data_IF_081614908793
#
_entry.id   IF_081614908793
#
_cell.length_a   1.000
_cell.length_b   1.000
_cell.length_c   1.000
_cell.angle_alpha   90.00
_cell.angle_beta   90.00
_cell.angle_gamma   90.00
#
_symmetry.space_group_name_H-M   'P 1'
#
loop_
_entity.id
_entity.type
_entity.pdbx_description
1 polymer ?
#
# COMPACT_ATOMS: atom_id res chain seq x y z
N UNK A 1 35.11 29.79 7.35
CA UNK A 1 33.81 29.59 7.86
C UNK A 1 32.99 28.21 6.41
N UNK A 2 33.41 28.45 5.13
CA UNK A 2 32.66 28.02 3.95
C UNK A 2 32.10 26.89 3.94
N UNK A 3 32.71 25.97 4.62
CA UNK A 3 33.10 24.49 4.23
C UNK A 3 32.04 23.51 5.30
N UNK A 4 31.22 23.80 5.84
CA UNK A 4 29.96 23.62 6.58
C UNK A 4 28.47 23.80 6.27
N UNK A 5 28.54 24.88 5.56
CA UNK A 5 26.99 25.57 5.20
C UNK A 5 26.00 24.12 4.45
N UNK A 6 27.38 23.53 3.57
CA UNK A 6 26.60 22.27 3.07
C UNK A 6 26.52 21.53 2.81
N UNK A 7 26.93 20.94 4.65
CA UNK A 7 26.39 19.81 4.97
C UNK A 7 25.20 19.95 5.98
N UNK A 8 25.05 21.25 6.36
CA UNK A 8 23.61 21.79 6.97
C UNK A 8 22.35 21.72 6.03
N UNK A 9 22.21 22.12 4.95
CA UNK A 9 21.88 22.00 3.51
C UNK A 9 21.24 20.90 2.84
N UNK A 10 22.29 19.88 3.38
CA UNK A 10 22.19 18.75 2.77
C UNK A 10 21.73 17.74 4.02
N UNK A 11 21.64 17.86 5.15
CA UNK A 11 20.79 17.55 5.89
C UNK A 11 19.68 17.66 6.35
N UNK A 12 19.25 18.93 6.03
CA UNK A 12 18.11 20.06 5.93
C UNK A 12 17.52 19.15 4.80
N UNK A 13 17.92 19.35 3.43
CA UNK A 13 17.12 18.92 2.50
C UNK A 13 16.78 16.72 2.67
N UNK A 14 17.91 16.16 2.69
CA UNK A 14 17.49 14.79 3.26
C UNK A 14 16.47 14.28 4.07
N UNK A 15 16.78 15.15 5.46
CA UNK A 15 15.61 14.94 6.27
C UNK A 15 14.14 15.81 6.78
N UNK A 16 13.83 16.94 5.43
CA UNK A 16 12.74 17.61 5.68
C UNK A 16 12.51 17.41 4.26
N UNK A 17 13.77 18.48 3.26
CA UNK A 17 13.46 18.53 1.65
C UNK A 17 12.62 17.62 0.90
N UNK A 18 13.75 16.62 1.06
CA UNK A 18 12.62 15.13 0.33
C UNK A 18 11.51 14.41 0.58
N UNK A 19 11.05 14.23 2.36
CA UNK A 19 10.24 14.20 2.56
C UNK A 19 8.88 14.78 2.23
N UNK A 20 9.26 16.42 2.39
CA UNK A 20 8.28 17.24 1.88
C UNK A 20 7.48 17.30 0.87
N UNK A 21 8.78 17.20 0.09
CA UNK A 21 8.37 17.49 -1.72
C UNK A 21 7.72 15.64 -1.80
N UNK A 22 8.45 14.80 -1.63
CA UNK A 22 7.54 13.59 -1.98
C UNK A 22 6.12 12.94 -1.39
N UNK A 23 5.84 13.38 -0.09
CA UNK A 23 4.51 13.93 0.37
C UNK A 23 3.97 14.49 -0.24
N UNK A 24 4.50 15.90 -0.59
CA UNK A 24 3.21 16.81 -1.69
C UNK A 24 3.20 15.62 -3.30
N UNK A 25 4.29 15.62 -3.62
CA UNK A 25 4.02 14.49 -4.75
C UNK A 25 3.29 13.62 -4.86
N UNK A 26 3.12 13.01 -4.03
CA UNK A 26 2.12 11.65 -3.09
C UNK A 26 0.67 12.26 -3.66
N UNK A 27 0.38 13.44 -2.34
CA UNK A 27 -0.49 13.71 -2.84
C UNK A 27 -1.28 14.33 -4.00
N UNK A 28 -0.10 15.12 -4.78
CA UNK A 28 -1.27 15.62 -6.44
C UNK A 28 -1.18 14.19 -7.20
N UNK A 29 -0.45 12.81 -6.76
CA UNK A 29 -0.30 12.16 -8.06
C UNK A 29 -1.49 10.94 -7.55
N UNK A 30 -1.57 10.92 -6.23
CA UNK A 30 -3.08 10.57 -5.56
C UNK A 30 -4.17 10.99 -6.03
N UNK A 31 -4.56 12.54 -6.46
CA UNK A 31 -5.74 13.24 -6.56
C UNK A 31 -6.12 12.64 -8.21
N UNK A 32 -4.47 12.93 -8.52
CA UNK A 32 -4.55 12.38 -10.25
C UNK A 32 -5.24 10.95 -10.88
N UNK A 33 -5.15 9.95 -9.31
CA UNK A 33 -4.99 8.55 -10.06
C UNK A 33 -6.55 8.79 -9.38
N UNK A 34 -7.33 9.11 -7.97
CA UNK A 34 -9.08 8.93 -8.32
C UNK A 34 -9.17 9.73 -9.27
N UNK A 35 -8.97 10.89 -9.62
CA UNK A 35 -9.57 11.69 -11.10
C UNK A 35 -9.69 10.68 -12.29
N UNK A 36 -8.48 10.43 -12.58
CA UNK A 36 -8.36 8.94 -13.54
C UNK A 36 -9.60 7.26 -12.96
N UNK A 37 -9.36 6.99 -11.87
CA UNK A 37 -10.56 6.36 -11.44
C UNK A 37 -11.67 6.46 -11.44
N UNK A 38 -12.21 7.72 -11.23
CA UNK A 38 -13.25 8.28 -11.48
C UNK A 38 -13.81 8.25 -13.02
N UNK A 39 -13.32 9.05 -13.71
CA UNK A 39 -13.52 8.79 -15.13
C UNK A 39 -13.53 7.45 -15.82
N UNK A 40 -12.51 6.67 -15.42
CA UNK A 40 -12.54 5.23 -15.55
C UNK A 40 -13.87 4.67 -15.11
N UNK A 41 -14.74 4.79 -14.26
CA UNK A 41 -16.19 4.62 -13.71
C UNK A 41 -17.07 5.19 -14.57
N UNK A 42 -16.76 6.43 -14.74
CA UNK A 42 -17.81 7.06 -15.10
C UNK A 42 -18.00 6.49 -16.88
N UNK A 43 -17.11 6.02 -17.79
CA UNK A 43 -16.58 5.60 -18.88
C UNK A 43 -16.81 3.94 -19.08
N UNK A 44 -17.53 3.63 -17.67
CA UNK A 44 -17.64 1.81 -17.59
C UNK A 44 -16.81 1.02 -17.88
N UNK A 45 -15.67 1.21 -18.04
CA UNK A 45 -14.23 0.30 -18.41
C UNK A 45 -14.32 -0.72 -17.18
N UNK A 46 -14.08 -2.37 -17.36
CA UNK A 46 -13.90 -2.76 -16.13
C UNK A 46 -12.63 -2.68 -15.69
N UNK A 47 -12.40 -2.21 -14.44
CA UNK A 47 -10.92 -2.30 -13.84
C UNK A 47 -10.70 -3.59 -13.03
N UNK A 48 -10.05 -4.44 -14.15
CA UNK A 48 -9.60 -5.73 -13.46
C UNK A 48 -8.68 -5.34 -12.44
N UNK A 49 -8.16 -6.06 -11.54
CA UNK A 49 -7.48 -6.09 -10.83
C UNK A 49 -5.80 -5.87 -11.39
N UNK A 50 -5.62 -6.36 -12.33
CA UNK A 50 -4.27 -6.01 -13.26
C UNK A 50 -4.16 -4.39 -13.70
N UNK A 51 -5.39 -4.03 -14.01
CA UNK A 51 -5.25 -2.30 -14.49
C UNK A 51 -5.02 -1.82 -13.13
N UNK A 52 -5.76 -2.40 -12.32
CA UNK A 52 -5.48 -1.46 -10.86
C UNK A 52 -3.79 -1.65 -10.84
N UNK A 53 -3.45 -2.81 -10.26
CA UNK A 53 -1.91 -2.83 -10.28
C UNK A 53 -0.93 -2.05 -11.54
N UNK A 54 -1.58 -1.98 -13.02
CA UNK A 54 -0.65 -1.10 -13.52
C UNK A 54 -0.90 0.63 -13.47
N UNK A 55 -2.08 0.48 -13.10
CA UNK A 55 -2.16 2.03 -12.85
C UNK A 55 -1.42 2.36 -11.26
N UNK A 56 -1.16 1.49 -10.29
CA UNK A 56 -0.18 2.28 -9.03
C UNK A 56 1.77 2.15 -9.15
N UNK A 57 1.54 0.83 -10.00
CA UNK A 57 2.87 0.98 -10.95
C UNK A 57 3.71 2.34 -12.05
N UNK A 58 2.17 2.74 -13.06
CA UNK A 58 2.43 4.07 -13.39
C UNK A 58 3.00 5.01 -12.49
N UNK A 59 1.58 5.75 -11.31
CA UNK A 59 1.81 6.48 -10.47
C UNK A 59 3.16 6.19 -9.90
N UNK A 60 3.31 4.66 -9.55
CA UNK A 60 5.00 4.96 -8.50
C UNK A 60 6.19 5.56 -9.49
N UNK A 61 6.16 5.25 -10.60
CA UNK A 61 7.08 5.55 -11.51
C UNK A 61 7.20 7.01 -11.73
N UNK A 62 5.59 7.96 -11.98
CA UNK A 62 5.72 9.16 -12.02
C UNK A 62 5.95 9.71 -11.14
N UNK A 63 6.20 9.54 -10.15
CA UNK A 63 6.27 10.16 -8.60
C UNK A 63 7.98 9.67 -8.58
N UNK A 64 9.07 8.72 -8.67
CA UNK A 64 9.94 7.96 -8.98
C UNK A 64 10.36 9.32 -9.94
N UNK A 65 10.37 9.62 -10.75
CA UNK A 65 10.46 10.49 -12.09
C UNK A 65 10.47 12.15 -11.48
N UNK A 66 9.69 12.46 -10.99
CA UNK A 66 9.11 13.46 -10.71
C UNK A 66 10.43 14.18 -9.47
N UNK A 67 10.94 13.13 -8.62
CA UNK A 67 11.87 13.06 -7.72
C UNK A 67 13.14 13.67 -8.16
N UNK A 68 13.56 12.29 -9.58
CA UNK A 68 14.46 12.64 -10.16
C UNK A 68 14.40 13.92 -10.55
N UNK A 69 13.93 14.32 -11.43
CA UNK A 69 14.21 15.77 -12.12
C UNK A 69 13.98 16.61 -11.12
N UNK A 70 13.67 16.51 -9.86
CA UNK A 70 13.81 17.62 -8.59
C UNK A 70 15.50 17.75 -8.20
N UNK A 71 15.50 15.74 -8.07
CA UNK A 71 17.18 15.81 -7.55
C UNK A 71 18.32 16.57 -8.23
N UNK A 72 17.80 16.44 -9.84
CA UNK A 72 18.53 16.96 -11.00
C UNK A 72 18.60 18.41 -11.02
N UNK A 73 17.21 19.64 -10.81
CA UNK A 73 17.20 20.86 -10.71
C UNK A 73 18.43 21.11 -9.39
N UNK A 74 17.97 20.35 -8.22
CA UNK A 74 18.63 21.20 -7.19
C UNK A 74 20.22 20.92 -7.33
N UNK A 75 20.23 19.83 -8.02
CA UNK A 75 21.67 19.32 -8.29
C UNK A 75 22.71 20.41 -9.27
N UNK A 76 21.69 21.11 -10.00
CA UNK A 76 22.03 22.68 -10.79
C UNK A 76 22.05 23.87 -9.69
N UNK A 77 21.19 24.07 -8.98
CA UNK A 77 21.43 25.22 -8.33
C UNK A 77 22.48 25.14 -6.94
N UNK A 78 22.82 24.14 -6.37
CA UNK A 78 23.25 23.56 -5.56
C UNK A 78 24.75 22.84 -5.73
N UNK A 79 25.06 23.31 -6.77
CA UNK A 79 26.83 22.63 -7.41
C UNK A 79 27.35 23.07 -6.92
N UNK A 80 27.97 21.67 -6.14
CA UNK A 80 29.12 22.06 -5.22
C UNK A 80 30.55 22.95 -5.79
N UNK A 81 30.94 23.53 -5.56
CA UNK A 81 32.52 24.20 -6.55
C UNK A 81 33.53 22.87 -6.65
N UNK A 82 33.04 21.53 -5.84
CA UNK A 82 34.47 20.51 -5.51
C UNK A 82 33.43 19.72 -6.23
N UNK A 83 33.26 18.77 -7.37
CA UNK A 83 32.90 17.12 -7.72
C UNK A 83 32.66 16.49 -6.73
N UNK A 84 33.91 16.74 -5.28
CA UNK A 84 33.74 14.78 -4.19
C UNK A 84 32.85 15.71 -3.12
N UNK A 85 32.97 16.77 -3.27
CA UNK A 85 31.85 17.53 -1.92
C UNK A 85 30.23 17.00 -3.00
N UNK A 86 29.95 17.34 -4.49
CA UNK A 86 28.82 16.44 -4.55
C UNK A 86 28.32 15.22 -4.50
N UNK A 87 29.09 14.14 -4.42
CA UNK A 87 29.54 12.61 -4.34
C UNK A 87 29.37 12.82 -2.46
N UNK A 88 29.43 12.91 -1.22
CA UNK A 88 29.27 13.07 -0.52
C UNK A 88 28.02 13.72 0.10
N UNK A 89 27.67 14.60 -0.82
CA UNK A 89 25.80 14.90 -0.51
C UNK A 89 25.03 13.81 -0.90
N UNK A 90 25.53 13.19 -2.25
CA UNK A 90 25.30 12.20 -2.73
C UNK A 90 24.77 11.05 -1.57
N UNK A 91 26.07 10.70 -1.12
CA UNK A 91 26.01 9.51 0.55
C UNK A 91 25.14 10.19 1.34
N UNK A 92 24.90 11.55 1.90
CA UNK A 92 23.48 11.63 2.90
C UNK A 92 22.28 11.65 2.47
N UNK A 93 22.33 11.60 1.07
CA UNK A 93 20.42 11.34 0.62
C UNK A 93 19.85 10.14 0.67
N UNK A 94 21.93 8.85 0.36
CA UNK A 94 20.97 7.71 0.82
C UNK A 94 20.60 7.29 2.35
N UNK A 95 21.77 7.74 3.09
CA UNK A 95 21.21 7.48 4.80
C UNK A 95 19.87 7.49 5.28
N UNK A 96 19.02 7.78 5.10
CA UNK A 96 17.77 7.28 5.41
C UNK A 96 17.04 6.88 4.61
N UNK A 97 17.33 6.14 3.30
CA UNK A 97 16.63 4.77 2.15
C UNK A 97 17.41 3.82 3.07
N UNK A 98 18.47 3.79 3.03
CA UNK A 98 19.10 2.71 4.51
C UNK A 98 18.63 2.61 5.55
N UNK A 99 18.16 3.44 6.62
CA UNK A 99 17.89 3.43 7.71
C UNK A 99 16.35 2.68 7.58
N UNK A 100 15.67 3.46 6.88
CA UNK A 100 14.14 3.41 6.62
C UNK A 100 14.20 1.74 6.11
N UNK A 101 14.74 1.31 5.43
CA UNK A 101 14.97 -0.17 5.19
C UNK A 101 15.36 -1.11 5.82
N UNK A 102 16.68 -0.72 6.93
CA UNK A 102 16.92 -1.58 7.53
C UNK A 102 15.92 -1.72 9.03
N UNK A 103 15.07 -0.57 9.20
CA UNK A 103 14.31 -0.47 10.36
C UNK A 103 13.01 -1.61 9.82
N UNK A 104 12.86 -0.93 8.55
CA UNK A 104 11.78 -2.07 8.15
C UNK A 104 11.62 -3.63 8.13
N UNK A 105 12.78 -4.03 8.05
CA UNK A 105 13.32 -5.23 7.77
C UNK A 105 13.04 -6.23 9.22
N UNK A 106 14.27 -5.50 10.17
CA UNK A 106 14.28 -5.78 11.32
C UNK A 106 12.87 -5.72 12.15
N UNK A 107 12.11 -5.12 11.94
CA UNK A 107 10.53 -4.51 12.26
C UNK A 107 9.90 -5.99 11.82
N UNK A 108 9.63 -5.82 10.63
CA UNK A 108 8.81 -7.27 9.85
C UNK A 108 9.60 -8.62 10.20
N UNK A 109 10.63 -8.90 10.58
CA UNK A 109 11.15 -9.90 11.09
C UNK A 109 10.70 -10.00 12.62
N UNK A 110 10.70 -9.18 13.19
CA UNK A 110 10.16 -9.17 15.12
C UNK A 110 8.62 -9.42 14.86
N UNK A 111 8.15 -8.79 14.21
CA UNK A 111 6.38 -8.92 13.92
C UNK A 111 5.92 -10.05 13.40
N UNK A 112 6.98 -11.58 13.47
CA UNK A 112 6.86 -12.56 12.81
C UNK A 112 6.07 -12.50 11.36
N UNK A 113 6.55 -11.73 10.42
CA UNK A 113 5.92 -11.12 9.25
C UNK A 113 4.30 -10.70 9.36
N UNK A 114 4.14 -10.54 10.41
CA UNK A 114 2.25 -9.80 10.84
C UNK A 114 2.42 -8.09 11.34
N UNK A 115 2.07 -7.41 10.04
CA UNK A 115 1.83 -6.28 10.58
C UNK A 115 0.60 -5.93 11.22
N UNK A 116 -0.10 -6.61 12.15
CA UNK A 116 -0.89 -6.24 13.53
C UNK A 116 0.07 -6.01 14.24
N UNK A 117 1.31 -6.63 14.24
CA UNK A 117 2.06 -6.84 15.84
C UNK A 117 3.48 -5.73 15.74
N UNK A 118 3.27 -5.22 14.64
CA UNK A 118 4.27 -4.07 14.65
C UNK A 118 3.67 -3.11 15.44
N UNK A 119 4.67 -3.08 16.28
CA UNK A 119 3.95 -1.93 17.32
C UNK A 119 4.28 -0.38 16.90
N UNK A 120 3.37 0.14 17.14
CA UNK A 120 2.81 1.71 16.33
C UNK A 120 3.75 2.51 16.67
N UNK A 121 4.16 2.81 18.36
CA UNK A 121 5.22 3.72 18.63
C UNK A 121 6.66 3.76 18.05
N UNK A 122 7.56 2.93 18.07
CA UNK A 122 8.82 3.28 17.37
C UNK A 122 8.66 3.45 15.40
N UNK A 123 8.04 3.03 15.32
CA UNK A 123 7.19 3.28 14.15
C UNK A 123 7.23 5.00 13.43
N UNK A 124 6.14 5.42 14.42
CA UNK A 124 6.15 6.81 14.20
C UNK A 124 6.71 7.80 14.69
N UNK A 125 7.65 7.54 15.61
CA UNK A 125 9.50 8.31 15.79
C UNK A 125 10.17 8.13 14.72
N UNK A 126 10.45 7.17 13.75
CA UNK A 126 11.57 7.05 12.54
C UNK A 126 10.62 7.71 11.54
N UNK A 127 9.29 7.72 11.26
CA UNK A 127 8.26 8.23 10.20
C UNK A 127 7.61 9.57 10.40
N UNK A 128 8.63 10.63 11.45
CA UNK A 128 8.03 11.74 11.84
C UNK A 128 8.18 12.38 10.50
N UNK A 129 9.18 12.22 9.61
CA UNK A 129 9.31 13.20 8.68
C UNK A 129 8.31 12.31 7.14
N UNK A 130 7.57 11.48 7.36
CA UNK A 130 6.70 11.03 6.55
C UNK A 130 5.24 10.49 6.89
N UNK A 131 5.14 11.60 8.08
CA UNK A 131 3.69 11.50 8.72
C UNK A 131 2.43 10.80 7.47
N UNK A 132 2.10 11.87 6.63
CA UNK A 132 1.66 11.37 5.65
C UNK A 132 1.05 10.37 5.34
N UNK A 133 2.35 9.81 4.85
CA UNK A 133 2.28 8.05 4.42
C UNK A 133 2.31 7.24 5.30
N UNK A 134 2.90 7.91 6.94
CA UNK A 134 2.21 7.11 8.02
C UNK A 134 0.71 6.74 7.91
N UNK A 135 0.14 7.83 7.77
CA UNK A 135 -1.65 8.15 8.01
C UNK A 135 -2.25 7.11 6.70
N UNK A 136 -1.62 7.44 5.78
CA UNK A 136 -2.56 7.34 4.70
C UNK A 136 -2.37 5.16 4.69
N UNK A 137 -1.14 4.72 5.10
CA UNK A 137 -1.01 3.36 5.61
C UNK A 137 -1.90 2.69 6.38
N UNK A 138 -1.91 3.53 7.32
CA UNK A 138 -3.11 2.98 8.56
C UNK A 138 -4.31 3.30 8.00
N UNK A 139 -4.29 4.27 7.64
CA UNK A 139 -6.27 4.43 7.01
C UNK A 139 -6.44 3.49 6.09
N UNK A 140 -5.50 3.01 4.98
CA UNK A 140 -5.57 2.73 4.13
C UNK A 140 -5.37 0.95 4.51
N UNK A 141 -5.01 0.30 5.87
CA UNK A 141 -4.23 -0.65 5.72
C UNK A 141 -2.88 -1.33 5.33
N UNK A 142 -2.32 -1.06 4.32
CA UNK A 142 -1.26 -1.00 3.24
C UNK A 142 0.08 -1.12 3.93
N UNK A 143 0.74 -1.31 4.76
CA UNK A 143 1.52 -0.81 5.15
C UNK A 143 3.57 -1.21 4.42
N UNK A 144 3.08 -1.48 3.26
CA UNK A 144 3.99 -1.08 2.78
C UNK A 144 5.34 -0.13 1.78
N UNK A 145 3.61 0.69 1.75
CA UNK A 145 4.07 2.16 1.25
C UNK A 145 4.80 2.72 2.16
N UNK A 146 4.95 2.13 3.53
CA UNK A 146 6.01 2.90 4.57
C UNK A 146 7.61 2.61 4.33
N UNK A 147 7.75 2.09 3.77
CA UNK A 147 9.00 1.60 3.27
C UNK A 147 8.98 1.88 1.80
N UNK A 148 8.33 1.69 0.58
CA UNK A 148 8.54 1.74 -0.49
C UNK A 148 8.44 3.21 -1.22
N UNK A 149 8.14 4.21 -0.23
CA UNK A 149 8.11 5.95 -0.71
C UNK A 149 9.02 6.36 0.01
N UNK A 150 9.20 6.01 1.27
CA UNK A 150 10.74 6.92 1.46
C UNK A 150 11.87 6.60 0.73
N UNK A 151 11.84 5.34 1.06
CA UNK A 151 13.50 4.65 0.07
C UNK A 151 13.29 4.67 -1.24
N UNK A 152 12.28 4.51 -2.45
CA UNK A 152 12.28 5.29 -3.44
C UNK A 152 12.23 6.61 -3.48
N UNK A 153 11.10 7.38 -2.50
CA UNK A 153 12.36 8.68 -2.78
C UNK A 153 13.44 9.15 -2.68
N UNK A 154 14.15 8.68 -1.51
CA UNK A 154 15.39 9.08 -1.55
C UNK A 154 16.79 8.79 -2.70
N UNK A 155 16.34 7.60 -3.25
CA UNK A 155 17.09 6.77 -4.40
C UNK A 155 16.61 7.64 -5.64
N UNK A 156 15.57 7.70 -6.03
CA UNK A 156 15.23 9.19 -7.43
C UNK A 156 15.89 9.90 -6.96
N UNK A 157 15.55 10.70 -5.90
CA UNK A 157 16.29 11.93 -5.53
C UNK A 157 17.65 12.05 -5.57
N UNK A 158 18.21 10.94 -4.90
CA UNK A 158 19.55 11.01 -5.37
C UNK A 158 20.07 10.88 -6.47
N UNK A 159 19.50 9.59 -7.54
CA UNK A 159 20.15 9.22 -8.84
C UNK A 159 19.83 10.61 -9.51
N UNK A 160 18.97 11.59 -9.39
CA UNK A 160 18.76 13.12 -9.95
C UNK A 160 19.96 13.62 -9.89
N UNK A 161 20.12 13.95 -8.17
CA UNK A 161 21.49 14.69 -7.89
C UNK A 161 22.66 14.19 -8.18
N UNK A 162 22.79 12.92 -8.39
CA UNK A 162 24.02 12.39 -9.04
C UNK A 162 24.62 12.69 -10.40
N UNK A 163 23.58 12.52 -11.18
CA UNK A 163 23.15 13.06 -12.65
C UNK A 163 24.75 13.35 -13.29
N UNK A 164 24.31 14.72 -12.78
CA UNK A 164 25.26 15.69 -13.60
C UNK A 164 27.44 15.24 -13.50
N UNK A 165 26.85 14.55 -12.49
CA UNK A 165 28.53 14.06 -12.30
C UNK A 165 28.43 12.45 -12.23
N UNK A 166 27.84 11.69 -12.55
CA UNK A 166 27.82 10.10 -13.35
C UNK A 166 28.86 9.79 -14.02
N UNK A 167 29.67 10.60 -14.47
CA UNK A 167 31.33 10.25 -15.04
C UNK A 167 32.04 10.84 -13.98
N UNK A 168 32.49 9.87 -13.21
CA UNK A 168 33.42 10.48 -11.96
C UNK A 168 35.28 10.28 -12.64
N UNK A 169 35.88 11.37 -11.89
CA UNK A 169 37.54 10.67 -11.72
C UNK A 169 37.72 10.03 -10.88
N UNK A 170 38.38 9.07 -11.40
CA UNK A 170 38.74 7.60 -11.11
C UNK A 170 39.16 7.92 -9.33
N UNK A 171 38.84 7.17 -8.27
CA UNK A 171 39.72 6.92 -6.95
C UNK A 171 39.45 7.54 -6.03
N UNK A 172 38.27 8.52 -5.74
CA UNK A 172 37.82 9.25 -4.48
C UNK A 172 37.39 8.16 -3.06
N UNK A 173 37.30 8.35 -2.40
CA UNK A 173 36.83 7.72 -1.06
C UNK A 173 34.95 7.97 -0.90
N UNK A 174 34.77 9.10 -1.06
CA UNK A 174 33.20 9.57 -1.40
C UNK A 174 32.23 8.53 -2.45
N UNK A 175 33.39 8.06 -3.30
CA UNK A 175 32.83 7.15 -4.50
C UNK A 175 32.56 5.87 -4.27
N UNK A 176 33.87 5.31 -2.93
CA UNK A 176 33.61 4.24 -2.88
C UNK A 176 32.64 4.19 -1.93
N UNK A 177 32.47 5.18 -0.90
CA UNK A 177 30.86 5.53 0.33
C UNK A 177 30.22 4.95 -0.46
N UNK A 178 29.63 5.80 -1.21
CA UNK A 178 28.45 5.90 -2.57
C UNK A 178 27.95 4.47 -2.99
N UNK A 179 28.91 4.08 -3.88
CA UNK A 179 28.85 2.75 -4.59
C UNK A 179 28.82 1.42 -3.38
N UNK A 180 29.57 1.30 -2.34
CA UNK A 180 28.69 1.07 -0.56
C UNK A 180 27.57 0.77 -0.10
N UNK A 181 27.36 1.94 -0.52
CA UNK A 181 25.90 2.13 -0.05
C UNK A 181 25.08 1.64 -1.10
N UNK A 182 25.00 2.20 -2.17
CA UNK A 182 23.87 1.56 -3.16
C UNK A 182 24.16 -0.40 -3.11
N UNK A 183 25.42 -0.71 -3.24
CA UNK A 183 25.42 -2.11 -2.75
C UNK A 183 24.83 -2.61 -1.96
N UNK A 184 24.94 -2.13 -0.29
CA UNK A 184 24.18 -2.49 0.87
C UNK A 184 22.64 -2.25 0.78
N UNK A 185 22.42 -1.04 -0.41
CA UNK A 185 20.76 -0.91 -0.36
C UNK A 185 20.39 -1.77 -1.13
N UNK A 186 21.06 -2.52 -2.17
CA UNK A 186 20.54 -3.52 -3.17
C UNK A 186 20.70 -4.95 -2.40
N UNK A 187 21.55 -5.00 -1.66
CA UNK A 187 21.08 -6.27 -1.29
C UNK A 187 20.16 -6.65 -0.09
N UNK A 188 19.56 -5.55 0.83
CA UNK A 188 18.56 -4.90 1.88
C UNK A 188 17.47 -5.53 0.81
N UNK A 189 17.45 -4.71 -0.53
CA UNK A 189 16.13 -4.66 -1.42
C UNK A 189 15.84 -5.81 -1.43
N UNK A 190 17.13 -7.25 -1.67
CA UNK A 190 17.02 -8.72 -1.95
C UNK A 190 16.32 -8.90 -0.68
N UNK A 191 16.50 -8.56 0.96
CA UNK A 191 16.10 -9.26 1.65
C UNK A 191 14.66 -9.01 1.69
N UNK A 192 14.49 -7.61 1.58
CA UNK A 192 13.07 -7.10 1.51
C UNK A 192 11.85 -7.69 0.62
N UNK A 193 12.23 -7.99 -0.26
CA UNK A 193 11.77 -8.82 -1.25
C UNK A 193 11.33 -9.89 -0.96
N UNK A 194 12.47 -11.01 -0.18
CA UNK A 194 12.10 -11.98 0.45
C UNK A 194 11.82 -12.25 1.67
N UNK A 195 11.24 -11.13 2.69
CA UNK A 195 10.34 -11.06 3.27
C UNK A 195 8.83 -10.81 2.70
N UNK A 196 9.03 -9.85 1.56
CA UNK A 196 7.51 -9.87 0.95
C UNK A 196 6.94 -11.02 0.54
N UNK A 197 7.94 -12.02 -0.05
CA UNK A 197 7.44 -13.69 -0.41
C UNK A 197 7.06 -14.48 0.67
N UNK A 198 7.38 -14.37 1.96
CA UNK A 198 7.39 -14.98 3.40
C UNK A 198 6.13 -14.28 3.75
N UNK A 199 5.87 -13.13 3.76
CA UNK A 199 4.42 -12.62 4.09
C UNK A 199 3.41 -13.04 2.88
N UNK A 200 3.58 -13.48 2.16
CA UNK A 200 2.27 -14.31 1.35
C UNK A 200 2.24 -14.83 1.58
N UNK A 201 3.36 -16.11 2.07
CA UNK A 201 2.95 -17.49 2.48
C UNK A 201 2.71 -17.86 3.65
N UNK A 202 2.90 -17.41 4.46
CA UNK A 202 2.90 -16.96 5.92
C UNK A 202 1.55 -16.31 6.19
N UNK A 203 0.84 -15.75 5.63
CA UNK A 203 -0.40 -15.49 5.64
C UNK A 203 -1.39 -15.46 4.70
N UNK A 204 -1.58 -16.65 3.96
CA UNK A 204 -2.58 -17.24 2.73
C UNK A 204 -3.94 -16.92 3.03
N UNK A 205 -4.54 -15.98 2.53
CA UNK A 205 -5.72 -15.12 2.36
C UNK A 205 -6.02 -13.38 2.53
N UNK A 206 -4.67 -13.40 3.36
CA UNK A 206 -4.13 -11.65 3.41
C UNK A 206 -4.25 -11.03 1.98
N UNK A 207 -4.12 -11.48 1.14
CA UNK A 207 -3.95 -11.62 -0.32
C UNK A 207 -4.94 -11.81 -1.60
N UNK A 208 -6.25 -12.18 -0.77
CA UNK A 208 -7.80 -12.51 -1.47
C UNK A 208 -8.08 -10.71 -0.93
N UNK A 209 -7.88 -9.97 -2.14
CA UNK A 209 -8.38 -8.26 -1.47
C UNK A 209 -9.45 -8.53 -0.57
N UNK A 210 -9.29 -8.07 0.59
CA UNK A 210 -10.00 -7.61 2.03
C UNK A 210 -11.18 -6.86 1.28
N UNK A 211 -11.05 -6.57 -0.01
CA UNK A 211 -11.83 -5.20 -0.62
C UNK A 211 -12.43 -6.43 -1.93
N UNK A 212 -13.18 -7.06 -1.70
CA UNK A 212 -13.63 -7.43 -3.11
C UNK A 212 -14.98 -5.83 -3.12
N UNK A 213 -14.89 -5.63 -5.24
CA UNK A 213 -15.47 -4.49 -5.59
C UNK A 213 -16.69 -4.83 -5.46
N UNK A 214 -17.34 -4.24 -3.92
CA UNK A 214 -18.73 -4.68 -4.11
C UNK A 214 -19.96 -3.76 -5.30
N UNK A 215 -19.10 -3.32 -5.60
CA UNK A 215 -19.56 -2.73 -6.79
C UNK A 215 -19.99 -3.33 -8.35
N UNK A 216 -18.76 -3.95 -8.10
CA UNK A 216 -19.07 -4.86 -9.86
C UNK A 216 -19.96 -6.11 -9.44
N UNK A 217 -20.67 -6.46 -8.28
CA UNK A 217 -22.07 -7.03 -8.18
C UNK A 217 -23.38 -6.34 -8.22
N UNK A 218 -23.27 -5.05 -8.39
CA UNK A 218 -24.31 -4.13 -8.66
C UNK A 218 -25.19 -4.88 -10.14
N UNK A 219 -26.72 -4.35 -9.93
CA UNK A 219 -27.60 -5.16 -11.10
C UNK A 219 -27.42 -4.11 -12.21
N UNK A 220 -27.05 -2.37 -11.87
CA UNK A 220 -26.94 -1.30 -12.41
C UNK A 220 -26.14 -0.97 -13.45
N UNK A 221 -24.77 -2.24 -13.17
CA UNK A 221 -23.88 -2.43 -13.73
C UNK A 221 -23.63 -3.16 -15.13
N UNK A 222 -23.53 -2.41 -16.17
CA UNK A 222 -23.15 -3.24 -17.27
C UNK A 222 -22.21 -4.20 -17.01
N UNK A 223 -22.49 -5.68 -17.76
CA UNK A 223 -21.14 -6.90 -17.33
C UNK A 223 -21.11 -6.73 -15.92
N UNK A 224 -22.43 -6.80 -14.88
CA UNK A 224 -21.87 -6.70 -13.73
C UNK A 224 -21.24 -8.52 -13.56
N UNK A 225 -21.07 -8.89 -12.30
CA UNK A 225 -20.39 -10.32 -11.98
C UNK A 225 -21.38 -11.22 -11.21
N UNK A 226 -22.92 -10.66 -11.37
CA UNK A 226 -24.15 -11.26 -10.33
C UNK A 226 -24.11 -12.60 -11.06
N UNK A 227 -24.11 -13.87 -10.19
CA UNK A 227 -24.36 -14.98 -11.01
C UNK A 227 -26.05 -15.12 -11.02
N UNK A 228 -26.90 -15.15 -12.26
CA UNK A 228 -28.14 -15.58 -12.45
C UNK A 228 -28.17 -16.98 -12.27
N UNK A 229 -29.65 -17.02 -11.53
CA UNK A 229 -29.92 -18.45 -11.09
C UNK A 229 -30.29 -19.40 -12.79
N UNK A 230 -29.93 -20.29 -12.36
CA UNK A 230 -30.84 -21.46 -13.56
C UNK A 230 -31.77 -21.94 -13.20
N UNK A 231 -32.74 -20.81 -14.07
CA UNK A 231 -34.41 -20.85 -13.83
C UNK A 231 -34.91 -20.21 -13.26
N UNK A 232 -36.25 -20.28 -12.53
CA UNK A 232 -37.05 -18.91 -11.91
C UNK A 232 -36.57 -19.27 -10.76
N UNK A 233 -36.65 -18.81 -9.55
CA UNK A 233 -36.75 -19.17 -8.37
C UNK A 233 -38.09 -19.30 -7.68
N UNK A 234 -38.32 -20.74 -6.92
CA UNK A 234 -39.49 -20.89 -6.12
C UNK A 234 -39.20 -19.83 -4.71
N UNK A 235 -38.73 -19.09 -4.63
CA UNK A 235 -39.14 -17.65 -3.33
C UNK A 235 -38.41 -16.67 -4.06
N UNK A 236 -39.44 -15.75 -4.30
CA UNK A 236 -39.16 -14.12 -4.40
C UNK A 236 -39.51 -13.56 -3.60
N UNK A 237 -38.52 -12.22 -3.06
CA UNK A 237 -39.14 -11.40 -1.88
C UNK A 237 -39.48 -10.20 -2.69
N UNK A 238 -40.33 -9.48 -2.64
CA UNK A 238 -41.47 -8.54 -3.26
C UNK A 238 -41.39 -7.27 -2.12
N UNK A 239 -41.28 -7.78 -1.14
CA UNK A 239 -41.33 -7.23 0.41
C UNK A 239 -40.76 -7.52 1.27
N UNK A 240 -40.59 -6.74 2.26
CA UNK A 240 -39.78 -7.45 4.19
C UNK A 240 -38.19 -8.20 3.22
N UNK A 241 -37.76 -7.28 2.31
CA UNK A 241 -36.21 -7.93 2.22
C UNK A 241 -35.84 -8.46 3.28
N UNK A 242 -34.80 -9.82 3.45
CA UNK A 242 -33.59 -10.00 4.21
C UNK A 242 -32.32 -8.90 4.48
N UNK A 243 -32.08 -8.56 5.55
CA UNK A 243 -30.91 -8.02 5.78
C UNK A 243 -29.77 -9.14 5.93
N UNK A 244 -28.80 -9.23 4.73
CA UNK A 244 -27.57 -10.10 4.55
C UNK A 244 -26.14 -9.73 4.94
N UNK A 245 -25.77 -9.99 5.35
CA UNK A 245 -24.03 -9.64 5.85
C UNK A 245 -22.96 -10.91 5.88
N UNK A 246 -22.02 -10.53 6.00
CA UNK A 246 -21.19 -11.51 6.50
C UNK A 246 -19.66 -11.66 6.03
N UNK A 247 -18.67 -12.16 5.78
CA UNK A 247 -17.65 -13.05 5.15
C UNK A 247 -17.21 -12.15 3.92
N UNK A 248 -16.47 -11.13 4.17
CA UNK A 248 -16.17 -10.38 2.66
C UNK A 248 -15.64 -11.40 1.44
N UNK A 249 -15.29 -12.63 1.44
CA UNK A 249 -14.78 -13.45 0.54
C UNK A 249 -16.21 -14.12 0.03
N UNK A 250 -17.45 -14.27 0.87
CA UNK A 250 -18.46 -14.59 0.02
C UNK A 250 -19.21 -13.76 -0.40
N UNK A 251 -19.15 -12.66 -0.40
CA UNK A 251 -19.62 -11.25 -1.10
C UNK A 251 -20.58 -11.98 -2.07
N UNK A 252 -19.75 -12.24 -3.20
CA UNK A 252 -20.29 -12.57 -4.47
C UNK A 252 -21.15 -13.74 -4.53
N UNK A 253 -21.36 -14.62 -3.36
CA UNK A 253 -22.49 -15.63 -3.27
C UNK A 253 -23.71 -14.95 -2.90
N UNK A 254 -23.85 -14.25 -1.37
CA UNK A 254 -25.03 -13.58 -0.84
C UNK A 254 -25.43 -12.27 -1.53
N UNK A 255 -24.44 -11.55 -2.60
CA UNK A 255 -25.31 -10.62 -2.87
C UNK A 255 -25.66 -11.20 -4.46
N UNK A 256 -25.26 -12.21 -5.37
CA UNK A 256 -26.09 -12.68 -6.03
C UNK A 256 -27.45 -13.18 -5.92
N UNK A 257 -27.37 -14.22 -4.59
CA UNK A 257 -28.83 -14.48 -4.22
C UNK A 257 -29.59 -13.47 -3.67
N UNK A 258 -29.25 -12.23 -3.41
CA UNK A 258 -29.79 -11.00 -2.73
C UNK A 258 -30.46 -10.76 -3.80
N UNK A 259 -29.94 -10.50 -4.87
CA UNK A 259 -30.74 -9.75 -6.39
C UNK A 259 -31.02 -10.53 -6.93
N UNK A 260 -30.78 -11.98 -7.08
CA UNK A 260 -31.86 -12.79 -7.57
C UNK A 260 -33.08 -13.85 -7.09
N UNK A 261 -33.14 -13.11 -5.77
CA UNK A 261 -34.20 -13.66 -5.10
C UNK A 261 -35.13 -12.15 -4.62
N UNK A 262 -34.74 -11.45 -5.17
CA UNK A 262 -35.38 -10.00 -4.72
C UNK A 262 -35.71 -9.14 -5.93
N UNK A 263 -37.15 -8.81 -5.79
CA UNK A 263 -37.81 -7.48 -6.73
C UNK A 263 -37.47 -6.33 -5.88
N UNK A 264 -36.46 -5.36 -6.74
CA UNK A 264 -36.33 -3.93 -5.59
C UNK A 264 -37.66 -3.04 -6.40
N UNK A 265 -37.83 -2.10 -5.79
CA UNK A 265 -38.34 -0.65 -6.50
C UNK A 265 -37.24 -0.03 -6.88
N UNK A 266 -37.44 1.41 -7.55
CA UNK A 266 -36.40 1.74 -8.37
C UNK A 266 -35.83 2.42 -7.27
N UNK A 267 -36.68 2.97 -6.19
CA UNK A 267 -36.41 3.89 -4.72
C UNK A 267 -35.71 3.02 -3.92
N UNK A 268 -35.13 1.78 -4.04
CA UNK A 268 -34.94 0.84 -3.05
C UNK A 268 -33.50 1.10 -2.61
N UNK A 269 -33.21 1.14 -1.02
CA UNK A 269 -31.67 1.25 -0.11
C UNK A 269 -31.27 0.62 0.05
N UNK A 270 -30.74 -0.38 -1.04
CA UNK A 270 -29.68 -2.31 -1.13
C UNK A 270 -28.76 -1.57 0.45
N UNK A 271 -28.27 -0.56 0.70
CA UNK A 271 -26.95 -0.32 1.26
C UNK A 271 -28.01 -1.25 3.07
N UNK A 272 -28.89 -0.76 3.31
CA UNK A 272 -30.18 -1.48 4.50
C UNK A 272 -30.12 -2.22 4.56
N UNK A 273 -29.85 -3.63 3.44
CA UNK A 273 -30.23 -4.82 3.50
C UNK A 273 -28.88 -5.60 2.98
N UNK A 274 -27.91 -4.77 2.15
CA UNK A 274 -26.68 -5.94 1.72
C UNK A 274 -25.93 -5.00 2.16
N UNK A 275 -25.17 -5.54 3.53
CA UNK A 275 -23.95 -5.22 4.09
C UNK A 275 -22.93 -6.19 3.88
N UNK A 276 -21.85 -5.26 4.11
CA UNK A 276 -20.31 -6.70 3.82
C UNK A 276 -19.22 -5.96 5.24
N UNK A 277 -19.43 -6.23 6.25
CA UNK A 277 -18.82 -6.05 7.59
C UNK A 277 -18.10 -6.71 8.24
N UNK A 278 -17.65 -7.69 7.59
CA UNK A 278 -16.81 -9.30 8.00
C UNK A 278 -17.35 -9.99 9.43
N UNK A 279 -16.55 -11.57 9.24
CA UNK A 279 -17.69 -12.42 10.21
C UNK A 279 -17.89 -12.10 11.45
N UNK A 280 -16.92 -10.69 12.22
CA UNK A 280 -16.80 -10.74 13.89
C UNK A 280 -18.16 -9.61 13.99
N UNK A 281 -18.41 -8.58 13.06
CA UNK A 281 -18.81 -7.83 12.94
C UNK A 281 -20.18 -8.24 12.21
N UNK A 282 -20.62 -8.99 11.32
CA UNK A 282 -22.02 -9.71 11.19
C UNK A 282 -22.34 -10.33 12.14
N UNK A 283 -21.64 -11.00 12.82
CA UNK A 283 -21.84 -11.78 14.03
C UNK A 283 -22.63 -10.96 14.96
N UNK A 284 -22.51 -9.62 15.30
CA UNK A 284 -22.40 -9.25 16.55
C UNK A 284 -23.81 -8.07 16.31
N UNK A 285 -24.34 -8.08 14.58
CA UNK A 285 -25.47 -7.61 14.35
C UNK A 285 -26.72 -8.94 14.19
N UNK A 286 -26.23 -10.15 13.74
CA UNK A 286 -27.14 -10.72 13.82
C UNK A 286 -27.96 -11.26 14.91
N UNK A 287 -26.87 -11.74 16.24
CA UNK A 287 -27.04 -11.75 17.73
C UNK A 287 -27.73 -10.23 18.31
N UNK A 288 -27.89 -9.32 17.83
CA UNK A 288 -28.80 -7.81 18.01
C UNK A 288 -29.71 -7.76 17.60
N UNK A 289 -30.37 -8.42 16.22
CA UNK A 289 -31.54 -8.00 15.15
C UNK A 289 -31.07 -6.94 14.18
N UNK A 290 -29.80 -7.02 14.30
CA UNK A 290 -29.41 -6.04 13.13
C UNK A 290 -29.05 -6.53 11.16
N UNK A 291 -29.18 -8.04 11.55
CA UNK A 291 -29.02 -8.19 10.45
C UNK A 291 -29.76 -9.87 10.73
N UNK A 292 -30.49 -10.21 9.42
CA UNK A 292 -31.41 -11.56 8.91
C UNK A 292 -30.67 -12.67 8.55
N UNK A 293 -29.74 -12.63 7.68
CA UNK A 293 -28.85 -13.55 7.01
C UNK A 293 -27.41 -13.24 7.80
N UNK A 294 -26.93 -14.55 7.71
CA UNK A 294 -25.10 -13.89 8.03
C UNK A 294 -24.61 -14.97 7.10
N UNK A 295 -23.82 -14.89 6.26
CA UNK A 295 -22.87 -15.87 5.92
C UNK A 295 -20.89 -15.64 6.47
N UNK A 296 -21.02 -17.02 7.09
CA UNK A 296 -20.00 -16.79 7.76
C UNK A 296 -19.03 -17.99 7.10
N UNK A 297 -17.58 -17.81 7.13
CA UNK A 297 -16.41 -18.45 6.64
C UNK A 297 -15.54 -18.53 7.82
N UNK A 298 -15.67 -19.77 8.19
CA UNK A 298 -14.51 -20.27 9.29
C UNK A 298 -13.66 -20.38 8.45
N UNK A 299 -12.26 -19.48 8.08
CA UNK A 299 -11.16 -19.79 7.84
C UNK A 299 -10.55 -20.69 9.09
N UNK A 300 -10.39 -21.92 8.69
CA UNK A 300 -9.70 -22.98 9.93
C UNK A 300 -8.29 -22.50 10.33
N UNK A 301 -8.54 -22.40 11.86
CA UNK A 301 -7.94 -21.67 12.55
C UNK A 301 -6.34 -22.99 12.76
N UNK A 302 -5.27 -22.71 11.30
CA UNK A 302 -4.32 -23.74 10.91
C UNK A 302 -3.58 -23.16 12.16
N UNK A 303 -3.30 -24.27 12.43
CA UNK A 303 -1.87 -24.47 13.56
C UNK A 303 -1.36 -23.27 14.47
N UNK A 304 -2.66 -23.20 15.42
CA UNK A 304 -1.68 -22.62 16.73
C UNK A 304 -2.32 -23.40 17.89
N UNK A 305 -3.13 -24.62 18.01
CA UNK A 305 -3.53 -25.36 19.08
C UNK A 305 -2.53 -26.67 18.55
N UNK A 306 -2.30 -27.07 17.34
CA UNK A 306 -1.46 -28.29 17.62
C UNK A 306 0.13 -28.29 17.68
N UNK A 307 0.60 -27.41 17.64
CA UNK A 307 1.89 -27.10 18.05
C UNK A 307 2.23 -26.96 19.58
N UNK A 308 1.40 -27.07 20.67
CA UNK A 308 1.73 -26.29 21.99
C UNK A 308 1.18 -28.26 22.48
N UNK A 309 0.67 -28.69 21.77
CA UNK A 309 0.58 -30.04 22.95
C UNK A 309 1.67 -31.36 22.31
N UNK A 310 2.24 -30.81 21.46
CA UNK A 310 3.22 -31.95 20.82
C UNK A 310 4.93 -31.27 21.79
N UNK A 311 4.59 -30.29 22.30
CA UNK A 311 6.06 -29.79 23.46
C UNK A 311 6.04 -29.82 24.32
N UNK A 312 4.39 -31.00 24.81
CA UNK A 312 4.62 -31.67 25.95
C UNK A 312 4.45 -33.06 26.28
N UNK A 313 4.55 -33.68 25.87
CA UNK A 313 4.55 -35.52 25.71
C UNK A 313 6.24 -35.74 25.64
#
# INVERSE_FOLDING_TARGET
MQNRKWILTSLVMTFFGIPILAQFLAAVIAMLGVGLAGIIEVCNILITPTIYLLLNIFMLALGALMLFFSGRVWADDSAPEKREIAVWRQCLFLVPALLTLGVWIIALHLADYQFRQMGAGWLADLMLPWLGVLLASLVGGEYWWLVIIPVGAHISFSLGYGWPTRYPLTGTSGLRCRNSLLFILLMLGFVAGYQAYLYKQLNPGVGVRENIDTWAWRPDKLNNQLTPLRGKPQIQFTQNWPRLDGATAAYPIYASAFYALSVLPEDFHEWEYLANSRTPEAYNKIVKGNADIILWLNLPVGRKNARRNRASL
#
